data_IF_609835767750
#
_entry.id   IF_609835767750
#
_cell.length_a   1.000
_cell.length_b   1.000
_cell.length_c   1.000
_cell.angle_alpha   90.00
_cell.angle_beta   90.00
_cell.angle_gamma   90.00
#
_symmetry.space_group_name_H-M   'P 1'
#
loop_
_entity.id
_entity.type
_entity.pdbx_description
1 polymer ?
#
# COMPACT_ATOMS: atom_id res chain seq x y z
N UNK A 1 -7.20 18.07 -2.06
CA UNK A 1 -7.91 18.75 -1.97
C UNK A 1 -7.72 20.03 -0.79
N UNK A 2 -7.39 19.93 0.44
CA UNK A 2 -6.96 20.64 1.32
C UNK A 2 -6.09 21.41 0.82
N UNK A 3 -4.99 20.68 0.67
CA UNK A 3 -3.50 21.83 -0.04
C UNK A 3 -4.27 22.96 -0.75
N UNK A 4 -5.00 22.71 -2.06
CA UNK A 4 -5.72 23.72 -3.01
C UNK A 4 -6.57 24.86 -2.85
N UNK A 5 -7.43 23.95 -1.36
CA UNK A 5 -8.44 24.88 -0.71
C UNK A 5 -7.35 26.26 0.09
N UNK A 6 -6.40 25.88 0.85
CA UNK A 6 -5.21 26.73 1.35
C UNK A 6 -4.88 27.61 0.23
N UNK A 7 -4.61 27.44 -1.12
CA UNK A 7 -4.27 28.11 -2.00
C UNK A 7 -4.83 28.94 -2.64
N UNK A 8 -6.03 29.28 -2.24
CA UNK A 8 -7.37 30.17 -2.62
C UNK A 8 -8.17 29.18 -3.57
N UNK A 9 -8.10 28.04 -4.25
CA UNK A 9 -9.13 27.66 -5.29
C UNK A 9 -10.48 27.32 -4.69
N UNK A 10 -11.90 27.40 -4.95
CA UNK A 10 -12.87 26.90 -4.78
C UNK A 10 -13.01 25.36 -5.62
N UNK A 11 -13.78 24.59 -4.04
CA UNK A 11 -13.87 23.29 -4.19
C UNK A 11 -14.61 22.98 -5.74
N UNK A 12 -15.52 24.19 -6.37
CA UNK A 12 -16.31 23.17 -7.54
C UNK A 12 -15.44 23.93 -8.54
N UNK A 13 -14.45 24.75 -8.90
CA UNK A 13 -12.95 24.46 -9.33
C UNK A 13 -12.37 23.24 -9.51
N UNK A 14 -11.44 23.02 -8.10
CA UNK A 14 -10.55 21.62 -7.77
C UNK A 14 -11.67 20.75 -8.28
N UNK A 15 -13.13 20.18 -8.06
CA UNK A 15 -13.72 19.27 -8.58
C UNK A 15 -13.98 18.99 -9.96
N UNK A 16 -14.27 20.41 -10.46
CA UNK A 16 -14.26 20.30 -12.20
C UNK A 16 -12.64 19.88 -12.96
N UNK A 17 -11.99 20.42 -12.37
CA UNK A 17 -10.36 19.91 -13.01
C UNK A 17 -9.77 17.96 -12.02
N UNK A 18 -10.31 18.26 -11.41
CA UNK A 18 -9.73 16.64 -10.86
C UNK A 18 -9.21 15.58 -11.52
N UNK A 19 -10.38 15.68 -12.50
CA UNK A 19 -10.53 14.45 -13.43
C UNK A 19 -8.77 14.82 -14.20
N UNK A 20 -8.63 16.01 -15.08
CA UNK A 20 -8.09 16.60 -16.15
C UNK A 20 -6.36 16.69 -15.05
N UNK A 21 -6.14 16.88 -14.08
CA UNK A 21 -5.25 16.99 -12.97
C UNK A 21 -4.57 16.14 -13.27
N UNK A 22 -5.70 14.52 -12.51
CA UNK A 22 -5.11 12.94 -12.53
C UNK A 22 -4.84 12.25 -13.79
N UNK A 23 -5.41 13.30 -15.34
CA UNK A 23 -4.76 12.60 -16.26
C UNK A 23 -3.75 13.24 -16.48
N UNK A 24 -3.47 14.44 -16.36
CA UNK A 24 -2.11 14.96 -16.70
C UNK A 24 -0.93 14.38 -15.73
N UNK A 25 -1.17 13.98 -14.25
CA UNK A 25 -0.33 13.16 -13.73
C UNK A 25 -0.11 11.86 -14.27
N UNK A 26 -0.93 11.82 -14.46
CA UNK A 26 -0.69 10.02 -15.59
C UNK A 26 0.10 10.08 -16.85
N UNK A 27 0.14 11.29 -17.56
CA UNK A 27 0.83 11.27 -18.72
C UNK A 27 2.18 11.57 -18.15
N UNK A 28 2.19 13.12 -17.63
CA UNK A 28 3.55 13.09 -17.34
C UNK A 28 4.47 11.91 -16.45
N UNK A 29 3.83 11.08 -15.81
CA UNK A 29 4.29 10.22 -15.52
C UNK A 29 5.04 9.06 -16.45
N UNK A 30 3.96 8.50 -17.24
CA UNK A 30 4.28 7.45 -18.37
C UNK A 30 5.32 8.35 -19.45
N UNK A 31 5.37 9.98 -19.43
CA UNK A 31 6.38 10.33 -20.22
C UNK A 31 8.47 9.80 -19.60
N UNK A 32 7.68 10.83 -18.06
CA UNK A 32 9.19 10.32 -17.15
C UNK A 32 9.55 8.82 -16.46
N UNK A 33 8.59 8.18 -16.69
CA UNK A 33 9.20 7.44 -15.68
C UNK A 33 9.40 5.73 -16.65
N UNK A 34 9.92 6.36 -17.89
CA UNK A 34 10.83 5.29 -18.42
C UNK A 34 11.95 4.77 -18.35
N UNK A 35 12.56 5.90 -17.53
CA UNK A 35 14.14 5.47 -17.34
C UNK A 35 14.14 5.32 -15.63
N UNK A 36 13.02 5.42 -14.85
CA UNK A 36 12.51 5.35 -13.33
C UNK A 36 13.30 3.74 -12.95
N UNK A 37 14.49 3.76 -12.58
CA UNK A 37 15.25 2.63 -11.72
C UNK A 37 14.18 2.03 -10.59
N UNK A 38 12.96 1.16 -11.01
CA UNK A 38 12.12 0.39 -9.67
C UNK A 38 13.34 -0.79 -9.19
N UNK A 39 13.52 -0.53 -7.78
CA UNK A 39 14.53 -1.60 -7.31
C UNK A 39 13.21 -2.12 -6.34
N UNK A 40 13.62 -3.73 -6.24
CA UNK A 40 12.93 -4.50 -5.50
C UNK A 40 13.70 -4.49 -4.29
N UNK A 41 12.87 -4.45 -2.89
CA UNK A 41 13.86 -4.38 -1.64
C UNK A 41 14.39 -6.19 -1.65
N UNK A 42 15.24 -6.33 -0.82
CA UNK A 42 15.92 -7.65 -0.61
C UNK A 42 14.42 -8.72 0.07
N UNK A 43 14.52 -9.83 -0.39
CA UNK A 43 13.56 -10.73 0.60
C UNK A 43 11.83 -10.62 0.18
N UNK A 44 11.72 -9.16 -0.57
CA UNK A 44 10.18 -9.25 -1.10
C UNK A 44 9.75 -10.13 -1.76
N UNK A 45 10.93 -10.52 -2.79
CA UNK A 45 10.40 -12.05 -3.94
C UNK A 45 9.94 -12.82 -2.94
N UNK A 46 11.06 -13.23 -2.41
CA UNK A 46 10.76 -14.60 -1.87
C UNK A 46 9.98 -14.69 -0.57
N UNK A 47 9.62 -13.44 0.11
CA UNK A 47 8.25 -13.67 0.70
C UNK A 47 7.18 -13.60 0.08
N UNK A 48 6.76 -12.86 -1.34
CA UNK A 48 5.76 -12.70 -2.06
C UNK A 48 5.08 -13.63 -2.53
N UNK A 49 6.41 -14.79 -3.17
CA UNK A 49 6.36 -15.85 -3.30
C UNK A 49 6.24 -17.12 -2.66
N UNK A 50 6.44 -16.98 -1.20
CA UNK A 50 5.81 -18.10 0.35
C UNK A 50 4.77 -18.15 0.21
N UNK A 51 3.93 -16.47 0.42
CA UNK A 51 2.76 -16.11 0.70
C UNK A 51 1.57 -16.60 -0.21
N UNK A 52 2.35 -17.24 -1.69
CA UNK A 52 1.65 -17.09 -2.82
C UNK A 52 1.48 -18.78 -2.77
N UNK A 53 2.80 -19.50 -2.52
CA UNK A 53 2.55 -20.34 -2.39
C UNK A 53 1.52 -21.26 -0.90
N UNK A 54 1.24 -20.61 -0.10
CA UNK A 54 0.32 -20.95 1.26
C UNK A 54 -0.81 -20.15 0.83
N UNK A 55 -1.35 -19.42 -0.69
CA UNK A 55 -3.03 -19.00 -0.91
C UNK A 55 -3.03 -17.78 -0.01
N UNK A 56 -1.92 -17.24 0.40
CA UNK A 56 -2.40 -16.18 1.11
C UNK A 56 -2.73 -14.58 0.24
N UNK A 57 -4.75 -14.09 0.37
CA UNK A 57 -4.91 -13.40 -0.03
C UNK A 57 -4.00 -11.75 -0.12
N UNK A 58 -3.25 -11.69 -1.25
CA UNK A 58 -2.66 -10.32 -0.98
C UNK A 58 -3.20 -8.88 -2.06
N UNK A 59 -3.35 -8.41 -0.73
CA UNK A 59 -4.02 -6.81 -1.61
C UNK A 59 -2.53 -5.34 -1.57
N UNK A 60 -3.09 -4.49 -2.48
CA UNK A 60 -1.76 -3.23 -2.59
C UNK A 60 -2.77 -2.31 -2.21
N UNK A 61 -2.04 -1.63 -1.09
CA UNK A 61 -2.70 -0.38 -0.52
C UNK A 61 -1.36 0.66 -0.99
N UNK A 62 -1.88 1.67 -1.23
CA UNK A 62 -0.56 2.92 -2.04
C UNK A 62 -1.54 3.84 -1.62
N UNK A 63 -0.77 5.67 -1.64
CA UNK A 63 -1.27 6.62 -2.01
C UNK A 63 -0.89 6.74 -3.57
N UNK A 64 -0.38 6.20 -4.28
CA UNK A 64 -0.39 6.15 -5.57
C UNK A 64 -1.50 6.35 -6.32
N UNK A 65 -1.52 6.88 -7.52
CA UNK A 65 -3.06 6.80 -8.62
C UNK A 65 -2.60 5.18 -9.55
N UNK A 66 -4.00 4.26 -8.90
CA UNK A 66 -3.98 3.20 -9.31
C UNK A 66 -3.01 2.69 -10.58
N UNK A 67 -3.35 3.78 -11.85
CA UNK A 67 -2.32 3.01 -13.20
C UNK A 67 -0.61 3.36 -12.68
N UNK A 68 -0.44 4.30 -11.68
CA UNK A 68 0.74 4.67 -11.39
C UNK A 68 1.44 3.29 -10.43
N UNK A 69 0.67 2.89 -9.30
CA UNK A 69 0.86 1.86 -8.18
C UNK A 69 1.15 0.57 -9.22
N UNK A 70 0.06 0.24 -10.26
CA UNK A 70 0.59 -1.30 -10.98
C UNK A 70 1.21 -1.19 -12.03
N UNK A 71 1.71 -0.03 -12.63
CA UNK A 71 2.88 -0.05 -13.54
C UNK A 71 4.21 -0.33 -13.00
N UNK A 72 4.49 1.00 -11.33
CA UNK A 72 5.80 0.29 -10.61
C UNK A 72 6.17 -0.90 -10.38
N UNK A 73 4.81 -2.00 -9.46
CA UNK A 73 4.73 -3.71 -9.85
C UNK A 73 4.68 -4.45 -11.16
N UNK A 74 4.53 -3.77 -12.17
CA UNK A 74 4.47 -4.33 -13.68
C UNK A 74 5.91 -4.60 -14.14
N UNK A 75 6.93 -3.42 -13.69
CA UNK A 75 8.41 -3.16 -14.14
C UNK A 75 9.42 -4.38 -13.82
N UNK A 76 8.92 -4.55 -12.77
CA UNK A 76 9.56 -5.18 -11.35
C UNK A 76 9.11 -6.90 -11.59
N UNK A 77 8.03 -7.02 -12.12
CA UNK A 77 6.91 -8.54 -12.51
C UNK A 77 6.84 -8.81 -10.75
N UNK A 78 6.27 -7.86 -10.07
CA UNK A 78 5.31 -8.11 -9.00
C UNK A 78 3.99 -8.19 -9.30
N UNK A 79 3.37 -7.55 -10.10
CA UNK A 79 1.94 -7.53 -10.26
C UNK A 79 1.00 -8.33 -9.71
N UNK A 80 1.48 -9.63 -10.22
CA UNK A 80 0.63 -11.22 -10.53
C UNK A 80 0.10 -11.01 -9.15
N UNK A 81 1.07 -10.74 -7.68
CA UNK A 81 0.83 -11.33 -6.50
C UNK A 81 -0.46 -10.69 -6.15
N UNK A 82 -0.80 -9.26 -6.18
CA UNK A 82 -1.88 -8.35 -5.58
C UNK A 82 -3.15 -8.37 -6.47
N UNK A 83 -4.22 -9.21 -6.21
CA UNK A 83 -5.31 -9.94 -6.95
C UNK A 83 -6.42 -8.39 -6.23
N UNK A 84 -5.95 -7.64 -5.33
CA UNK A 84 -7.20 -6.49 -5.21
C UNK A 84 -6.02 -5.32 -4.62
N UNK A 85 -6.84 -3.81 -4.36
CA UNK A 85 -6.31 -3.09 -3.91
C UNK A 85 -6.98 -1.53 -3.65
N UNK A 86 -6.43 -0.88 -2.76
CA UNK A 86 -7.02 0.78 -2.44
C UNK A 86 -5.58 1.43 -2.90
N UNK A 87 -6.46 2.50 -3.36
CA UNK A 87 -5.11 3.49 -4.88
C UNK A 87 -5.91 5.27 -4.05
N UNK A 88 -4.35 5.58 -4.13
CA UNK A 88 -4.70 7.55 -3.65
C UNK A 88 -5.89 7.62 -4.53
N UNK A 89 -6.28 7.48 -6.23
CA UNK A 89 -7.34 7.63 -6.60
C UNK A 89 -8.60 7.53 -6.09
N UNK A 90 -8.34 6.67 -5.40
CA UNK A 90 -9.99 6.14 -4.59
C UNK A 90 -10.37 6.94 -3.36
N UNK A 91 -9.23 7.30 -2.36
CA UNK A 91 -9.37 7.52 -1.23
C UNK A 91 -8.10 8.73 -0.63
N UNK A 92 -8.13 9.87 -0.24
CA UNK A 92 -7.05 10.57 -0.01
C UNK A 92 -6.71 9.88 1.38
N UNK A 93 -8.00 9.26 2.86
CA UNK A 93 -7.84 8.61 3.91
C UNK A 93 -7.03 7.69 3.28
N UNK A 94 -5.73 6.95 4.47
CA UNK A 94 -5.04 5.93 3.90
C UNK A 94 -6.32 4.49 4.60
N UNK A 95 -6.79 4.62 5.56
CA UNK A 95 -7.35 3.61 6.35
C UNK A 95 -8.84 3.74 5.48
N UNK A 96 -9.24 4.15 5.19
CA UNK A 96 -10.02 3.95 3.89
C UNK A 96 -10.02 3.18 2.52
N UNK A 97 -8.63 3.11 2.59
CA UNK A 97 -8.04 2.82 0.84
C UNK A 97 -7.59 1.11 1.66
N UNK A 98 -7.50 0.93 2.63
CA UNK A 98 -7.38 -0.47 3.32
C UNK A 98 -8.76 -0.83 3.66
N UNK A 99 -9.53 -0.46 4.17
CA UNK A 99 -11.28 -0.88 4.20
C UNK A 99 -11.68 -1.33 2.94
N UNK A 100 -11.26 -0.50 1.73
CA UNK A 100 -11.49 -0.79 0.45
C UNK A 100 -10.99 -2.27 0.10
N UNK A 101 -9.99 -2.65 -0.06
CA UNK A 101 -8.83 -3.67 -0.13
C UNK A 101 -9.39 -4.48 0.31
N UNK A 102 -9.89 -4.68 1.96
CA UNK A 102 -10.87 -5.59 2.21
C UNK A 102 -12.55 -5.84 2.25
N UNK A 103 -12.96 -4.93 1.62
CA UNK A 103 -14.03 -5.02 0.55
C UNK A 103 -14.17 -5.33 -0.49
N UNK A 104 -13.24 -5.53 -1.02
CA UNK A 104 -13.19 -5.81 -2.69
C UNK A 104 -13.10 -7.13 -2.59
N UNK A 105 -11.71 -7.84 -1.72
CA UNK A 105 -11.28 -9.43 -1.30
C UNK A 105 -12.99 -9.72 -0.55
N UNK A 106 -13.58 -9.69 -0.13
CA UNK A 106 -14.85 -9.82 0.27
C UNK A 106 -15.90 -10.31 -0.67
N UNK A 107 -15.71 -9.43 -1.52
CA UNK A 107 -16.82 -9.02 -2.94
C UNK A 107 -16.33 -10.38 -3.70
N UNK A 108 -15.17 -10.32 -4.03
CA UNK A 108 -14.25 -11.42 -4.95
C UNK A 108 -13.48 -12.66 -4.86
N UNK A 109 -13.70 -12.69 -3.30
CA UNK A 109 -12.48 -14.17 -2.74
C UNK A 109 -13.60 -14.62 -1.13
N UNK A 110 -13.02 -15.71 -1.10
CA UNK A 110 -13.84 -16.33 -0.08
C UNK A 110 -12.92 -16.50 1.01
N UNK A 111 -12.56 -15.48 1.85
CA UNK A 111 -11.76 -16.11 2.94
C UNK A 111 -12.06 -15.94 4.36
N UNK A 112 -11.73 -16.46 4.87
CA UNK A 112 -11.71 -16.46 6.59
C UNK A 112 -10.43 -16.55 7.18
N UNK A 113 -9.98 -15.69 8.31
CA UNK A 113 -8.58 -15.35 8.65
C UNK A 113 -8.45 -13.93 8.89
N UNK A 114 -7.31 -13.48 9.65
CA UNK A 114 -6.94 -12.32 9.83
C UNK A 114 -5.96 -11.40 8.96
N UNK A 115 -6.46 -10.02 8.95
CA UNK A 115 -6.11 -8.92 8.09
C UNK A 115 -4.68 -8.60 8.76
N UNK A 116 -3.68 -8.74 7.81
CA UNK A 116 -2.59 -7.54 8.40
C UNK A 116 -2.22 -6.74 7.15
N UNK A 117 -2.26 -5.54 7.86
CA UNK A 117 -1.57 -4.48 7.10
C UNK A 117 0.08 -4.43 7.07
N UNK A 118 0.95 -4.45 6.19
CA UNK A 118 2.44 -4.16 6.43
C UNK A 118 2.77 -2.47 5.36
N UNK A 119 3.71 -1.74 6.16
CA UNK A 119 4.00 -0.57 6.13
C UNK A 119 4.99 -0.48 7.00
N UNK A 120 5.88 0.85 6.33
CA UNK A 120 6.87 1.55 6.89
C UNK A 120 6.87 2.71 7.23
N UNK A 121 5.65 3.22 7.17
CA UNK A 121 5.71 4.65 7.95
C UNK A 121 4.02 4.56 9.38
N UNK A 122 4.28 5.48 9.93
CA UNK A 122 3.60 5.54 11.19
C UNK A 122 2.05 6.05 10.60
N UNK A 123 1.73 6.16 9.55
CA UNK A 123 0.73 6.69 8.75
C UNK A 123 -0.03 5.13 8.34
N UNK A 124 1.27 4.17 8.14
CA UNK A 124 0.43 2.69 7.67
C UNK A 124 -0.45 2.25 8.77
N UNK A 125 0.67 2.50 10.19
CA UNK A 125 0.26 1.78 11.03
C UNK A 125 -1.02 2.10 12.07
N UNK A 126 -1.11 3.48 11.97
CA UNK A 126 -2.27 4.26 11.92
C UNK A 126 -3.37 3.97 11.07
N UNK A 127 -3.58 3.72 9.98
CA UNK A 127 -4.28 3.30 8.87
C UNK A 127 -4.99 1.49 9.30
N UNK A 128 -3.85 0.94 9.78
CA UNK A 128 -4.26 -0.65 9.89
C UNK A 128 -5.12 -0.30 11.50
N UNK A 129 -4.77 0.67 12.08
CA UNK A 129 -5.13 0.50 13.36
C UNK A 129 -6.66 0.76 13.18
N UNK A 130 -6.91 2.16 12.83
CA UNK A 130 -8.27 2.48 12.36
C UNK A 130 -9.05 2.23 10.87
N UNK A 131 -8.50 0.97 10.27
CA UNK A 131 -9.15 -0.08 10.22
C UNK A 131 -9.18 -1.23 10.53
N UNK A 132 -9.46 -1.75 11.84
CA UNK A 132 -9.29 -2.57 12.76
C UNK A 132 -8.32 -3.85 12.32
N UNK A 133 -7.12 -3.67 11.72
CA UNK A 133 -6.83 -5.49 11.17
C UNK A 133 -5.23 -5.41 11.42
N UNK A 134 -4.38 -6.14 11.96
CA UNK A 134 -3.22 -6.74 12.96
C UNK A 134 -2.20 -5.59 12.30
N UNK A 135 -1.37 -4.96 12.22
CA UNK A 135 -0.49 -4.23 11.58
C UNK A 135 1.19 -4.58 11.88
N UNK A 136 1.78 -4.28 10.63
CA UNK A 136 3.24 -4.72 11.13
C UNK A 136 4.04 -3.70 9.88
N UNK A 137 4.85 -3.24 11.33
CA UNK A 137 5.87 -1.73 10.59
C UNK A 137 6.93 -2.68 9.97
N UNK A 138 7.27 -2.30 9.03
CA UNK A 138 8.81 -3.22 8.44
C UNK A 138 9.52 -1.89 8.11
N UNK A 139 10.79 -1.55 9.02
CA UNK A 139 11.53 -0.78 8.93
C UNK A 139 12.99 -0.37 7.36
N UNK A 140 11.91 -0.59 6.46
CA UNK A 140 12.74 -0.92 5.07
C UNK A 140 12.74 1.07 4.70
N UNK A 141 12.21 1.77 5.20
CA UNK A 141 11.57 3.34 4.89
C UNK A 141 12.84 4.21 5.52
N UNK A 142 12.10 5.33 5.57
CA UNK A 142 12.82 6.51 6.25
C UNK A 142 12.68 6.26 8.11
N UNK A 143 11.97 5.53 8.33
CA UNK A 143 11.83 5.79 9.60
C UNK A 143 12.13 4.66 10.47
N UNK A 144 12.96 4.43 11.41
CA UNK A 144 13.77 3.48 12.14
C UNK A 144 12.78 2.26 13.18
N UNK A 145 13.00 1.12 13.01
CA UNK A 145 12.50 0.41 14.18
C UNK A 145 11.68 0.68 15.28
N UNK A 146 12.58 1.75 15.85
CA UNK A 146 11.62 2.58 17.53
C UNK A 146 10.66 3.03 16.88
N UNK A 147 10.80 3.84 15.69
CA UNK A 147 9.92 5.20 15.33
C UNK A 147 8.48 4.24 15.12
N UNK A 148 8.44 3.19 14.25
CA UNK A 148 7.79 1.85 13.77
C UNK A 148 6.67 1.41 15.33
N UNK A 149 7.25 1.24 15.87
CA UNK A 149 7.11 0.42 17.61
C UNK A 149 6.55 1.48 18.50
N UNK A 150 6.93 2.87 18.32
CA UNK A 150 6.10 4.15 19.06
C UNK A 150 5.05 4.50 18.31
N UNK A 151 5.38 4.05 16.82
CA UNK A 151 3.83 3.99 16.23
C UNK A 151 2.32 3.29 16.78
N UNK A 152 2.69 2.10 17.76
CA UNK A 152 2.18 1.45 18.62
C UNK A 152 1.72 0.21 17.49
N UNK A 153 2.65 -0.20 16.50
CA UNK A 153 2.58 -1.43 15.75
C UNK A 153 2.14 -2.85 16.59
N UNK A 154 1.46 -3.43 15.93
CA UNK A 154 1.21 -5.13 16.70
C UNK A 154 2.41 -5.75 16.48
N UNK A 155 3.65 -5.73 15.04
CA UNK A 155 4.93 -6.34 15.15
C UNK A 155 5.71 -5.41 14.53
N UNK A 156 6.97 -5.24 14.46
CA UNK A 156 7.74 -4.69 13.72
C UNK A 156 9.32 -5.54 13.39
N UNK A 157 9.54 -5.17 11.82
CA UNK A 157 10.48 -6.17 11.30
C UNK A 157 11.79 -5.12 10.95
N UNK A 158 12.88 -5.39 11.13
CA UNK A 158 13.86 -4.74 10.11
C UNK A 158 13.74 -4.84 8.99
N UNK A 159 13.25 -5.81 8.39
CA UNK A 159 13.15 -6.06 6.79
C UNK A 159 12.54 -7.40 6.65
N UNK A 160 12.35 -7.76 5.42
CA UNK A 160 11.62 -9.06 5.20
C UNK A 160 12.50 -10.37 4.59
N UNK A 161 13.66 -10.23 5.37
CA UNK A 161 14.46 -10.97 4.69
C UNK A 161 13.80 -12.28 5.72
N UNK A 162 13.72 -12.37 6.82
CA UNK A 162 13.37 -13.44 7.83
C UNK A 162 11.78 -13.32 7.46
N UNK A 163 11.84 -14.68 6.19
CA UNK A 163 10.26 -15.35 5.96
C UNK A 163 9.88 -16.43 7.30
N UNK A 164 10.64 -17.05 7.73
CA UNK A 164 9.56 -17.69 9.05
C UNK A 164 9.50 -17.24 9.98
N UNK A 165 9.79 -15.87 10.18
CA UNK A 165 9.62 -15.27 11.77
C UNK A 165 8.09 -14.65 11.03
N UNK A 166 8.26 -13.97 9.87
CA UNK A 166 6.96 -13.41 9.03
C UNK A 166 5.50 -14.31 9.19
N UNK A 167 5.72 -15.69 8.60
CA UNK A 167 4.65 -16.93 8.93
C UNK A 167 4.44 -17.14 10.18
N UNK A 168 5.53 -16.87 11.07
CA UNK A 168 4.96 -17.06 12.56
C UNK A 168 3.74 -15.68 13.19
N UNK A 169 4.14 -14.55 12.51
CA UNK A 169 2.88 -13.62 12.98
C UNK A 169 1.96 -13.75 12.39
N UNK A 170 2.04 -14.38 11.31
CA UNK A 170 0.40 -14.65 10.08
C UNK A 170 0.02 -15.69 11.19
N UNK A 171 0.39 -16.78 11.85
CA UNK A 171 -0.22 -18.13 11.41
C UNK A 171 0.04 -18.51 13.29
N UNK A 172 0.37 -17.44 14.02
CA UNK A 172 1.24 -17.93 15.50
C UNK A 172 0.05 -16.67 16.31
#
# INVERSE_FOLDING_TARGET
MEVLRKNGLEEETIKSKLKDCIKTMINCYNKTSVNEKVIVLDGVRELLNELDKHNVLMGLVTGNLEPIGRDKLRKVSLSQYFKVGGFGSDDICRSNLVKLAIKKAKENFSFDGDVFLFGDTPEDIEAGKKAGVKTVGVATGIYSKEQLENSDADFVLENSKDINKILEIIWG
#
